data_IF_776855278717
#
_entry.id   IF_776855278717
#
_cell.length_a   1.000
_cell.length_b   1.000
_cell.length_c   1.000
_cell.angle_alpha   90.00
_cell.angle_beta   90.00
_cell.angle_gamma   90.00
#
_symmetry.space_group_name_H-M   'P 1'
#
loop_
_entity.id
_entity.type
_entity.pdbx_description
1 polymer ?
#
# COMPACT_ATOMS: atom_id res chain seq x y z
N UNK A 1 -9.87 -9.36 -15.14
CA UNK A 1 -8.84 -9.59 -14.26
C UNK A 1 -9.18 -8.75 -12.64
N UNK A 2 -9.81 -8.97 -11.82
CA UNK A 2 -10.14 -7.84 -10.60
C UNK A 2 -9.10 -6.71 -10.60
N UNK A 3 -9.66 -5.16 -10.52
CA UNK A 3 -8.28 -4.23 -10.18
C UNK A 3 -8.53 -3.76 -8.65
N UNK A 4 -7.29 -3.43 -8.45
CA UNK A 4 -7.48 -2.89 -6.84
C UNK A 4 -6.40 -1.80 -6.99
N UNK A 5 -7.21 -1.35 -6.29
CA UNK A 5 -6.76 0.61 -6.06
C UNK A 5 -5.85 0.26 -4.27
N UNK A 6 -4.52 0.31 -4.61
CA UNK A 6 -3.69 0.36 -3.50
C UNK A 6 -3.43 2.06 -3.12
N UNK A 7 -3.87 1.70 -1.36
CA UNK A 7 -3.87 3.49 -1.01
C UNK A 7 -2.30 3.07 -0.39
N UNK A 8 -2.35 4.48 0.16
CA UNK A 8 -1.09 5.02 0.83
C UNK A 8 -0.78 4.29 1.92
N UNK A 9 -1.88 3.70 2.78
CA UNK A 9 -1.97 3.44 4.06
C UNK A 9 -1.32 1.90 4.33
N UNK A 10 -1.56 1.17 2.45
CA UNK A 10 -0.99 -0.39 2.38
C UNK A 10 0.28 -0.15 2.18
N UNK A 11 0.97 0.96 1.63
CA UNK A 11 2.40 1.03 1.56
C UNK A 11 2.93 1.29 2.58
N UNK A 12 2.67 2.22 3.84
CA UNK A 12 2.95 2.94 5.06
C UNK A 12 3.17 1.40 5.58
N UNK A 13 2.19 0.74 5.76
CA UNK A 13 1.90 -0.30 6.73
C UNK A 13 2.78 -1.18 6.51
N UNK A 14 2.84 -1.75 5.15
CA UNK A 14 3.92 -2.53 4.64
C UNK A 14 5.34 -2.45 5.19
N UNK A 15 5.82 -1.25 5.68
CA UNK A 15 7.22 -0.84 5.36
C UNK A 15 7.27 -0.91 6.69
N UNK A 16 6.20 -0.45 7.59
CA UNK A 16 6.40 -0.41 9.27
C UNK A 16 6.08 -2.08 9.84
N UNK A 17 5.55 -2.85 8.92
CA UNK A 17 5.08 -4.53 9.31
C UNK A 17 4.23 -4.43 10.17
N UNK A 18 2.98 -3.07 10.19
CA UNK A 18 1.83 -3.02 10.60
C UNK A 18 0.59 -3.45 9.62
N UNK A 19 0.94 -3.56 8.48
CA UNK A 19 -0.56 -4.56 7.59
C UNK A 19 -1.29 -5.55 8.60
N UNK A 20 -2.66 -5.24 8.00
CA UNK A 20 -3.87 -6.04 8.63
C UNK A 20 -3.72 -7.22 7.59
N UNK A 21 -4.92 -7.95 8.12
CA UNK A 21 -5.10 -9.91 7.29
C UNK A 21 -5.65 -8.95 6.16
N UNK A 22 -6.36 -8.75 6.04
CA UNK A 22 -7.18 -8.30 4.74
C UNK A 22 -6.34 -7.08 3.64
N UNK A 23 -5.45 -6.25 4.25
CA UNK A 23 -4.26 -5.50 3.21
C UNK A 23 -3.34 -6.66 2.97
N UNK A 24 -3.01 -7.34 4.25
CA UNK A 24 -1.95 -8.32 3.12
C UNK A 24 -2.57 -9.70 2.37
N UNK A 25 -3.75 -9.87 2.56
CA UNK A 25 -4.19 -11.03 1.29
C UNK A 25 -4.45 -10.56 -0.22
N UNK A 26 -5.07 -9.00 -0.18
CA UNK A 26 -5.28 -7.78 -0.98
C UNK A 26 -3.82 -7.92 -2.23
N UNK A 27 -2.63 -7.70 -1.46
CA UNK A 27 -1.25 -7.32 -1.26
C UNK A 27 -0.66 -8.83 -2.02
N UNK A 28 -0.82 -9.88 -1.95
CA UNK A 28 -0.77 -11.21 -2.21
C UNK A 28 -1.33 -11.54 -3.53
N UNK A 29 -2.96 -11.23 -3.71
CA UNK A 29 -3.21 -11.19 -4.54
C UNK A 29 -2.62 -10.21 -5.56
N UNK A 30 -2.31 -9.24 -5.43
CA UNK A 30 -1.48 -8.54 -6.32
C UNK A 30 -0.21 -8.72 -6.88
N UNK A 31 0.31 -9.16 -5.50
CA UNK A 31 2.54 -10.03 -5.75
C UNK A 31 1.83 -11.42 -6.57
N UNK A 32 0.43 -12.00 -6.50
CA UNK A 32 0.49 -13.57 -7.64
C UNK A 32 0.12 -13.51 -8.62
N UNK A 33 -0.88 -11.89 -8.84
CA UNK A 33 -0.82 -11.53 -10.39
C UNK A 33 -2.17 -12.19 -10.23
N UNK A 34 -3.18 -13.08 -9.41
CA UNK A 34 -4.62 -12.62 -9.14
C UNK A 34 -4.91 -11.50 -9.73
N UNK A 35 -4.60 -10.32 -9.35
CA UNK A 35 -5.46 -9.33 -9.85
C UNK A 35 -4.62 -8.39 -9.62
N UNK A 36 -4.92 -6.85 -10.75
CA UNK A 36 -3.78 -5.91 -10.98
C UNK A 36 -4.08 -5.02 -9.99
N UNK A 37 -2.70 -4.63 -9.34
CA UNK A 37 -2.94 -3.41 -8.76
C UNK A 37 -2.90 -2.18 -9.38
N UNK A 38 -3.75 -1.28 -9.05
CA UNK A 38 -3.53 0.37 -9.62
C UNK A 38 -3.04 1.14 -8.69
N UNK A 39 -2.33 1.98 -9.07
CA UNK A 39 -1.54 3.01 -8.11
C UNK A 39 -1.97 4.55 -8.67
N UNK A 40 -2.35 5.11 -8.05
CA UNK A 40 -2.77 6.70 -8.47
C UNK A 40 -0.94 7.48 -8.26
N UNK A 41 -0.57 8.64 -9.09
CA UNK A 41 0.88 9.19 -8.60
C UNK A 41 0.67 9.90 -7.37
N UNK A 42 -0.59 10.20 -7.43
CA UNK A 42 -0.82 11.02 -5.67
C UNK A 42 -0.37 10.17 -5.00
N UNK A 43 -0.44 8.98 -4.59
CA UNK A 43 -0.67 7.57 -3.60
C UNK A 43 1.09 7.98 -3.72
N UNK A 44 1.68 7.87 -4.90
CA UNK A 44 3.39 7.78 -4.94
C UNK A 44 3.77 8.86 -3.89
N UNK A 45 3.62 10.26 -4.28
CA UNK A 45 3.83 11.18 -4.06
C UNK A 45 3.57 11.27 -2.52
N UNK A 46 2.37 10.78 -1.73
CA UNK A 46 1.90 10.73 -0.20
C UNK A 46 2.65 9.26 0.51
N UNK A 47 3.44 8.43 -0.10
CA UNK A 47 4.05 7.97 0.62
C UNK A 47 5.47 8.47 0.29
N UNK A 48 5.89 8.74 -0.56
CA UNK A 48 7.22 9.46 -0.21
C UNK A 48 7.22 10.56 0.51
N UNK A 49 6.18 11.54 0.59
CA UNK A 49 6.27 12.93 1.48
C UNK A 49 6.42 11.72 2.87
N UNK A 50 5.54 11.21 3.07
CA UNK A 50 5.94 10.51 4.46
C UNK A 50 7.25 9.67 5.16
N UNK A 51 8.04 9.03 3.94
CA UNK A 51 8.65 8.38 4.22
C UNK A 51 10.12 9.21 4.34
N UNK A 52 10.02 10.32 3.49
CA UNK A 52 10.75 11.52 3.84
C UNK A 52 10.93 12.10 5.25
N UNK A 53 9.66 12.23 5.86
CA UNK A 53 9.18 13.18 6.92
C UNK A 53 9.90 12.43 8.41
N UNK A 54 10.27 10.55 7.84
CA UNK A 54 10.08 9.88 9.22
C UNK A 54 8.85 9.65 9.94
N UNK A 55 7.88 10.52 9.49
CA UNK A 55 5.84 10.28 9.87
C UNK A 55 5.65 8.67 8.75
N UNK A 56 5.74 8.18 9.82
CA UNK A 56 4.73 7.27 9.51
C UNK A 56 3.59 7.06 10.33
N UNK A 57 2.33 7.25 10.08
CA UNK A 57 1.42 7.08 10.29
C UNK A 57 0.98 6.36 11.85
N UNK A 58 0.84 6.85 12.78
CA UNK A 58 0.80 6.26 14.09
C UNK A 58 -0.48 5.87 13.99
N UNK A 59 -0.94 4.91 13.42
CA UNK A 59 -2.22 4.15 13.19
C UNK A 59 -2.19 3.37 14.01
#
# INVERSE_FOLDING_TARGET
MKRIFLDTYVFLAAATNTLTSIARDSMLRVKTGKSRGVIHPLIVYEVLYHWYRGEYLDL
#
